data_IF_540311905327
#
_entry.id   IF_540311905327
#
_cell.length_a   1.000
_cell.length_b   1.000
_cell.length_c   1.000
_cell.angle_alpha   90.00
_cell.angle_beta   90.00
_cell.angle_gamma   90.00
#
_symmetry.space_group_name_H-M   'P 1'
#
loop_
_entity.id
_entity.type
_entity.pdbx_description
1 polymer ?
#
# COMPACT_ATOMS: atom_id res chain seq x y z
N UNK A 1 6.37 8.27 6.75
CA UNK A 1 5.57 8.52 5.48
C UNK A 1 4.95 7.54 5.77
N UNK A 2 4.85 6.40 5.50
CA UNK A 2 2.82 5.64 5.99
C UNK A 2 2.04 6.28 7.17
N UNK A 3 2.64 6.27 8.12
CA UNK A 3 1.43 6.78 9.29
C UNK A 3 1.22 8.13 9.11
N UNK A 4 2.31 9.17 8.11
CA UNK A 4 1.69 10.43 7.96
C UNK A 4 1.33 10.90 6.44
N UNK A 5 1.36 9.94 5.87
CA UNK A 5 -0.18 9.93 4.28
C UNK A 5 -1.40 9.44 5.20
N UNK A 6 -1.29 9.03 6.29
CA UNK A 6 -2.64 8.48 6.74
C UNK A 6 -3.02 9.23 7.44
N UNK A 7 -2.06 9.69 8.22
CA UNK A 7 -2.74 10.95 9.14
C UNK A 7 -3.37 12.40 8.19
N UNK A 8 -2.25 12.21 6.87
CA UNK A 8 -2.84 13.78 6.23
C UNK A 8 -3.79 13.39 5.18
N UNK A 9 -4.08 11.62 4.73
CA UNK A 9 -4.94 11.47 4.28
C UNK A 9 -6.78 11.32 5.03
N UNK A 10 -6.73 11.26 6.31
CA UNK A 10 -7.64 11.71 7.42
C UNK A 10 -7.80 13.00 7.82
N UNK A 11 -6.95 13.67 7.24
CA UNK A 11 -6.90 15.57 7.75
C UNK A 11 -8.00 15.82 6.44
N UNK A 12 -7.32 15.35 5.34
CA UNK A 12 -8.03 15.85 4.03
C UNK A 12 -9.26 15.15 3.94
N UNK A 13 -10.05 14.10 4.52
CA UNK A 13 -11.64 13.72 4.86
C UNK A 13 -12.16 14.47 5.73
N UNK A 14 -11.28 15.39 6.42
CA UNK A 14 -11.91 16.35 7.94
C UNK A 14 -12.43 15.31 8.92
N UNK A 15 -11.91 13.68 8.58
CA UNK A 15 -11.91 13.16 10.38
C UNK A 15 -10.74 13.14 11.18
N UNK A 16 -11.22 13.24 12.25
CA UNK A 16 -9.86 13.69 13.45
C UNK A 16 -9.34 11.76 13.75
N UNK A 17 -8.05 11.76 14.19
CA UNK A 17 -7.47 10.45 14.66
C UNK A 17 -8.29 9.77 16.26
N UNK A 18 -9.03 10.79 16.48
CA UNK A 18 -9.92 10.36 18.17
C UNK A 18 -11.66 9.77 17.23
N UNK A 19 -11.85 10.58 15.87
CA UNK A 19 -13.25 9.48 15.62
C UNK A 19 -12.28 8.10 15.19
N UNK A 20 -11.74 8.14 14.44
CA UNK A 20 -11.10 6.51 14.43
C UNK A 20 -10.69 5.21 15.34
N UNK A 21 -9.96 6.13 16.50
CA UNK A 21 -9.78 4.99 17.15
C UNK A 21 -11.03 4.70 18.08
N UNK A 22 -11.56 3.39 18.12
CA UNK A 22 -12.74 2.83 18.68
C UNK A 22 -14.26 2.84 17.44
N UNK A 23 -13.81 3.59 16.32
CA UNK A 23 -14.79 3.36 15.37
C UNK A 23 -14.78 1.58 14.86
N UNK A 24 -15.72 1.05 14.22
CA UNK A 24 -15.54 0.08 13.20
C UNK A 24 -14.58 0.28 11.80
N UNK A 25 -13.42 0.19 11.91
CA UNK A 25 -12.70 0.84 10.55
C UNK A 25 -11.83 -0.31 10.32
N UNK A 26 -11.47 -0.65 9.06
CA UNK A 26 -10.59 -1.37 9.03
C UNK A 26 -9.62 -0.86 7.93
N UNK A 27 -7.98 -1.44 7.80
CA UNK A 27 -7.15 -0.99 7.26
C UNK A 27 -6.14 -1.65 6.36
N UNK A 28 -6.44 -1.33 5.06
CA UNK A 28 -6.21 -2.34 3.75
C UNK A 28 -5.05 -1.82 3.69
N UNK A 29 -3.58 -2.61 3.75
CA UNK A 29 -2.18 -1.72 3.29
C UNK A 29 -1.90 -2.68 2.40
N UNK A 30 -1.61 -1.92 1.07
CA UNK A 30 -0.80 -2.74 0.05
C UNK A 30 0.65 -2.36 -0.31
N UNK A 31 1.39 -3.52 -0.25
CA UNK A 31 3.06 -3.30 -0.64
C UNK A 31 3.29 -3.97 -2.31
N UNK A 32 4.57 -3.41 -2.76
CA UNK A 32 4.81 -4.11 -3.96
C UNK A 32 5.74 -5.16 -3.51
N UNK A 33 6.88 -4.58 -2.59
CA UNK A 33 8.13 -5.52 -2.05
C UNK A 33 8.14 -5.45 -0.63
N UNK A 34 9.12 -6.41 0.14
CA UNK A 34 9.33 -5.80 1.13
C UNK A 34 11.26 -5.39 1.03
N UNK A 35 11.86 -4.45 0.07
CA UNK A 35 12.96 -4.35 -0.12
C UNK A 35 13.81 -4.00 1.47
N UNK A 36 13.01 -3.54 2.11
CA UNK A 36 13.59 -2.57 3.33
C UNK A 36 14.07 -3.98 4.22
N UNK A 37 13.05 -4.84 4.38
CA UNK A 37 13.20 -6.73 5.22
C UNK A 37 14.41 -7.23 4.35
N UNK A 38 14.46 -7.37 2.95
CA UNK A 38 15.32 -7.95 2.23
C UNK A 38 16.91 -7.45 2.19
N UNK A 39 16.42 -6.28 2.32
CA UNK A 39 18.19 -5.44 2.74
C UNK A 39 18.55 -5.84 4.07
N UNK A 40 17.56 -5.87 5.30
CA UNK A 40 18.37 -6.17 6.59
C UNK A 40 18.54 -7.52 6.81
N UNK A 41 17.81 -8.75 6.00
CA UNK A 41 17.80 -9.72 6.22
C UNK A 41 19.23 -10.35 5.34
N UNK A 42 19.99 -9.36 4.61
CA UNK A 42 21.21 -9.78 4.07
C UNK A 42 22.34 -10.05 4.79
N UNK A 43 22.83 -9.40 5.86
CA UNK A 43 23.81 -9.22 6.59
C UNK A 43 22.74 -10.10 7.71
N UNK A 44 23.32 -11.37 8.35
CA UNK A 44 23.09 -11.77 9.75
C UNK A 44 23.84 -11.37 10.77
N UNK A 45 24.67 -11.22 10.93
CA UNK A 45 25.58 -10.29 11.81
C UNK A 45 24.64 -8.53 12.20
N UNK A 46 23.85 -8.08 11.32
CA UNK A 46 23.97 -6.65 11.53
C UNK A 46 21.65 -7.15 11.79
N UNK A 47 21.68 -8.16 11.78
CA UNK A 47 19.93 -8.09 11.83
C UNK A 47 19.79 -8.28 13.42
N UNK A 48 19.02 -6.96 13.42
CA UNK A 48 18.19 -6.60 14.54
C UNK A 48 17.25 -7.56 15.63
N UNK A 49 17.41 -7.95 17.07
CA UNK A 49 16.76 -8.79 17.27
C UNK A 49 15.37 -8.22 17.60
N UNK A 50 13.91 -8.57 16.89
CA UNK A 50 13.07 -8.46 16.98
C UNK A 50 12.63 -10.22 16.27
N UNK A 51 10.82 -9.95 16.72
CA UNK A 51 10.39 -11.26 16.81
C UNK A 51 9.93 -10.99 15.36
N UNK A 52 10.18 -12.36 14.46
CA UNK A 52 9.93 -12.75 13.13
C UNK A 52 8.10 -13.02 12.82
N UNK A 53 7.43 -13.01 13.42
CA UNK A 53 6.17 -13.29 13.73
C UNK A 53 5.48 -12.17 13.37
N UNK A 54 5.83 -11.44 14.21
CA UNK A 54 5.21 -9.71 14.10
C UNK A 54 5.74 -9.34 12.67
N UNK A 55 6.30 -10.00 12.24
CA UNK A 55 6.87 -9.32 10.99
C UNK A 55 6.42 -9.49 9.25
N UNK A 56 5.79 -10.60 9.58
CA UNK A 56 5.31 -11.31 8.14
C UNK A 56 4.08 -10.46 8.46
N UNK A 57 3.17 -9.37 9.19
CA UNK A 57 2.42 -8.75 8.79
C UNK A 57 2.89 -7.34 8.82
N UNK A 58 4.20 -7.05 8.30
CA UNK A 58 4.82 -5.91 8.78
C UNK A 58 4.43 -4.66 7.96
N UNK A 59 3.45 -3.93 8.07
CA UNK A 59 2.63 -2.46 7.41
C UNK A 59 2.41 -2.30 9.15
N UNK A 60 2.26 -2.75 9.81
CA UNK A 60 0.66 -1.98 11.01
C UNK A 60 1.06 -2.16 11.95
N UNK A 61 2.07 -2.52 12.93
CA UNK A 61 2.00 -2.35 14.36
C UNK A 61 1.61 -1.08 14.76
N UNK A 62 2.08 0.36 13.96
CA UNK A 62 1.67 1.36 14.84
C UNK A 62 0.12 1.84 13.62
N UNK A 63 -0.40 1.31 12.50
CA UNK A 63 -1.88 1.13 12.04
C UNK A 63 -2.40 0.44 12.61
N UNK A 64 -2.57 -0.81 13.14
CA UNK A 64 -3.16 -1.40 14.50
C UNK A 64 -3.97 -0.60 15.30
N UNK A 65 -3.65 0.43 15.56
CA UNK A 65 -4.22 1.35 16.67
C UNK A 65 -4.86 2.11 15.82
N UNK A 66 -5.31 1.67 14.52
CA UNK A 66 -6.75 2.71 13.77
C UNK A 66 -7.79 1.76 13.62
N UNK A 67 -7.34 0.64 13.41
CA UNK A 67 -7.91 -0.81 13.26
C UNK A 67 -7.12 -2.32 12.87
N UNK A 68 -7.80 -3.27 12.22
CA UNK A 68 -7.03 -4.36 12.66
C UNK A 68 -6.83 -4.37 10.99
N UNK A 69 -5.37 -4.73 10.40
CA UNK A 69 -5.39 -5.16 9.37
C UNK A 69 -5.76 -5.96 8.89
N UNK A 70 -6.52 -6.44 7.44
CA UNK A 70 -6.96 -7.28 6.82
C UNK A 70 -5.54 -7.48 6.30
N UNK A 71 -5.46 -8.90 6.21
CA UNK A 71 -4.69 -9.53 4.99
C UNK A 71 -5.11 -9.60 3.78
N UNK A 72 -3.70 -9.30 2.83
CA UNK A 72 -4.02 -8.96 1.59
C UNK A 72 -4.36 -10.54 1.04
N UNK A 73 -5.55 -11.11 0.44
CA UNK A 73 -5.93 -12.61 0.00
C UNK A 73 -5.37 -13.15 -0.90
N UNK A 74 -4.43 -12.66 -1.81
CA UNK A 74 -3.60 -12.98 -3.20
C UNK A 74 -1.89 -13.34 -2.84
N UNK A 75 -1.35 -13.88 -1.92
CA UNK A 75 -0.18 -14.31 -1.59
C UNK A 75 0.60 -13.17 -1.18
N UNK A 76 0.49 -11.97 -0.92
CA UNK A 76 0.92 -11.24 -0.31
C UNK A 76 1.90 -10.00 -0.91
N UNK A 77 2.55 -10.53 -1.44
CA UNK A 77 3.95 -10.07 -1.99
C UNK A 77 4.75 -10.93 -3.12
N UNK A 78 5.19 -10.22 -4.46
CA UNK A 78 5.55 -10.47 -5.39
C UNK A 78 5.38 -9.48 -7.03
N UNK A 79 5.66 -9.71 -7.66
CA UNK A 79 5.59 -9.01 -8.42
C UNK A 79 4.34 -8.54 -9.59
N UNK A 80 3.39 -8.65 -8.59
CA UNK A 80 1.74 -8.11 -9.06
C UNK A 80 1.55 -6.84 -8.70
N UNK A 81 1.43 -6.21 -10.38
CA UNK A 81 0.87 -4.45 -9.76
C UNK A 81 -0.61 -4.09 -9.83
N UNK A 82 -1.23 -5.64 -10.10
CA UNK A 82 -2.83 -5.07 -9.53
C UNK A 82 -2.85 -5.19 -7.49
N UNK A 83 -2.07 -5.71 -7.05
CA UNK A 83 -2.45 -4.86 -5.45
C UNK A 83 -2.52 -3.85 -5.23
N UNK A 84 -1.79 -2.65 -6.04
CA UNK A 84 -2.35 -1.30 -5.79
C UNK A 84 -4.26 -1.15 -6.06
N UNK A 85 -5.03 -1.82 -6.55
CA UNK A 85 -6.38 -1.94 -7.16
C UNK A 85 -6.94 -2.82 -5.99
N UNK A 86 -6.36 -3.93 -6.21
CA UNK A 86 -7.06 -5.12 -5.04
C UNK A 86 -7.08 -4.48 -3.83
N UNK A 87 -6.34 -3.72 -3.26
CA UNK A 87 -6.53 -3.03 -1.86
C UNK A 87 -7.81 -2.45 -1.94
N UNK A 88 -8.07 -1.45 -2.80
CA UNK A 88 -9.29 -0.50 -3.16
C UNK A 88 -10.56 -1.32 -3.23
N UNK A 89 -10.48 -2.34 -3.75
CA UNK A 89 -11.55 -3.29 -4.61
C UNK A 89 -12.11 -4.20 -2.98
N UNK A 90 -11.20 -4.40 -2.23
CA UNK A 90 -11.46 -5.13 -0.71
C UNK A 90 -11.89 -4.29 0.24
N UNK A 91 -11.32 -2.80 0.28
CA UNK A 91 -12.49 -1.78 1.37
C UNK A 91 -13.32 -1.89 0.60
N UNK A 92 -14.23 -1.38 -0.58
CA UNK A 92 -15.04 -1.20 -0.62
C UNK A 92 -15.93 -2.32 -0.92
N UNK A 93 -15.42 -3.92 -0.92
CA UNK A 93 -16.58 -5.20 -0.48
C UNK A 93 -16.45 -4.96 1.06
N UNK A 94 -15.72 -4.68 1.86
CA UNK A 94 -15.86 -4.60 3.09
C UNK A 94 -16.91 -3.33 3.85
N UNK A 95 -17.02 -2.36 2.91
CA UNK A 95 -17.86 -0.87 3.27
C UNK A 95 -19.55 -1.87 2.85
N UNK A 96 -19.22 -2.28 1.55
CA UNK A 96 -20.59 -2.62 1.00
C UNK A 96 -21.58 -3.74 2.00
N UNK A 97 -20.77 -4.53 2.47
CA UNK A 97 -20.97 -5.80 3.20
C UNK A 97 -21.57 -5.33 4.83
N UNK A 98 -21.39 -3.85 4.74
CA UNK A 98 -21.41 -3.52 6.37
C UNK A 98 -20.72 -3.87 7.46
N UNK A 99 -19.32 -4.44 6.98
CA UNK A 99 -18.20 -4.51 7.80
C UNK A 99 -17.49 -3.68 8.55
N UNK A 100 -17.12 -2.26 7.86
CA UNK A 100 -17.05 -1.25 8.16
C UNK A 100 -17.50 0.36 7.70
N UNK A 101 -17.51 1.20 8.52
CA UNK A 101 -18.06 2.32 8.24
C UNK A 101 -17.63 3.19 7.52
N UNK A 102 -15.89 3.13 7.88
CA UNK A 102 -14.99 4.09 7.03
C UNK A 102 -13.97 2.68 6.86
N UNK A 103 -13.09 2.79 5.63
CA UNK A 103 -11.94 1.87 5.23
C UNK A 103 -10.77 2.87 5.07
N UNK A 104 -9.97 2.44 5.50
CA UNK A 104 -7.85 3.48 5.47
C UNK A 104 -7.64 2.63 3.84
N UNK A 105 -7.56 3.01 3.05
CA UNK A 105 -6.28 2.29 1.85
C UNK A 105 -5.40 3.01 1.52
N UNK A 106 -4.25 2.35 1.83
CA UNK A 106 -3.11 2.99 1.55
C UNK A 106 -2.03 1.88 0.20
N UNK A 107 -0.81 2.10 0.00
CA UNK A 107 -0.35 1.46 -1.09
C UNK A 107 1.31 2.51 -1.16
N UNK A 108 2.02 1.53 -0.69
CA UNK A 108 3.74 1.93 -0.95
C UNK A 108 4.18 1.19 -1.52
N UNK A 109 5.51 2.16 -2.44
CA UNK A 109 6.49 0.98 -2.88
C UNK A 109 7.71 2.10 -2.73
N UNK A 110 8.45 1.38 -2.22
CA UNK A 110 10.27 1.57 -2.38
C UNK A 110 11.17 0.92 -2.93
N UNK A 111 12.06 1.48 -3.64
CA UNK A 111 13.16 1.02 -4.36
C UNK A 111 14.04 0.72 -3.77
N UNK A 112 14.56 -0.11 -2.65
CA UNK A 112 15.65 0.23 -1.65
C UNK A 112 17.26 -0.65 -2.23
N UNK A 113 16.27 -1.96 -2.79
CA UNK A 113 16.95 -3.06 -3.04
C UNK A 113 17.58 -3.25 -4.51
N UNK A 114 18.58 -2.98 -5.13
CA UNK A 114 19.18 -3.13 -6.22
C UNK A 114 18.49 -4.26 -6.71
N UNK A 115 18.40 -5.15 -6.80
CA UNK A 115 18.24 -7.20 -6.82
C UNK A 115 17.05 -6.83 -7.35
N UNK A 116 16.15 -6.37 -7.05
CA UNK A 116 14.79 -6.24 -8.07
C UNK A 116 15.00 -5.57 -9.72
N UNK A 117 15.77 -4.07 -9.49
CA UNK A 117 15.84 -4.28 -11.15
C UNK A 117 16.65 -5.00 -11.79
N UNK A 118 17.41 -5.88 -11.32
CA UNK A 118 18.89 -6.25 -11.73
C UNK A 118 17.71 -7.61 -12.60
N UNK A 119 16.67 -8.15 -11.78
CA UNK A 119 15.69 -9.20 -11.91
C UNK A 119 14.36 -8.79 -13.21
N UNK A 120 13.63 -7.56 -12.66
CA UNK A 120 13.19 -7.14 -13.70
C UNK A 120 13.62 -6.70 -15.17
N UNK A 121 14.82 -6.01 -14.63
CA UNK A 121 15.47 -5.94 -16.51
C UNK A 121 15.45 -7.16 -17.51
N UNK A 122 16.02 -8.25 -16.34
CA UNK A 122 15.98 -9.91 -17.24
C UNK A 122 15.24 -10.39 -17.71
N UNK A 123 14.08 -10.09 -17.19
CA UNK A 123 12.65 -10.43 -17.29
C UNK A 123 12.16 -9.43 -18.57
N UNK A 124 12.52 -8.51 -18.67
CA UNK A 124 12.27 -7.35 -20.01
C UNK A 124 11.15 -6.57 -19.57
N UNK A 125 11.27 -6.28 -18.34
CA UNK A 125 10.04 -5.16 -18.12
C UNK A 125 10.14 -3.76 -17.82
N UNK A 126 11.47 -3.85 -18.08
CA UNK A 126 12.12 -2.34 -17.54
C UNK A 126 12.33 -1.91 -19.16
N UNK A 127 12.25 -0.58 -19.27
CA UNK A 127 12.44 0.43 -20.36
C UNK A 127 14.25 1.02 -19.90
N UNK A 128 14.95 0.66 -20.93
CA UNK A 128 16.68 1.13 -21.52
C UNK A 128 16.38 2.80 -20.79
N UNK A 129 15.51 3.17 -21.42
CA UNK A 129 15.20 4.80 -21.12
C UNK A 129 15.06 5.20 -19.48
N UNK A 130 14.62 3.70 -18.77
CA UNK A 130 13.69 4.83 -17.53
C UNK A 130 12.49 5.06 -17.43
N UNK A 131 11.98 5.55 -18.64
CA UNK A 131 10.75 6.15 -18.84
C UNK A 131 9.76 4.97 -19.23
N UNK A 132 7.98 4.87 -19.11
CA UNK A 132 7.15 4.91 -19.69
C UNK A 132 6.65 5.39 -20.87
N UNK A 133 6.57 5.30 -21.57
CA UNK A 133 6.35 5.85 -23.08
C UNK A 133 4.33 5.09 -23.63
N UNK A 134 3.60 5.17 -22.64
CA UNK A 134 2.46 5.04 -22.56
C UNK A 134 1.76 4.94 -23.68
N UNK A 135 1.53 4.05 -25.17
CA UNK A 135 0.78 3.93 -26.21
C UNK A 135 1.72 4.61 -26.71
N UNK A 136 2.91 4.90 -26.89
CA UNK A 136 3.79 5.02 -28.11
C UNK A 136 4.83 4.08 -29.19
N UNK A 137 5.20 4.19 -29.97
CA UNK A 137 5.81 3.34 -30.68
C UNK A 137 7.31 3.18 -30.20
N UNK A 138 8.09 4.13 -29.29
CA UNK A 138 8.93 3.80 -28.53
C UNK A 138 8.73 3.34 -27.23
N UNK A 139 7.45 2.30 -27.09
CA UNK A 139 7.29 1.33 -25.61
C UNK A 139 8.16 0.16 -25.55
N UNK A 140 8.96 0.31 -24.57
CA UNK A 140 9.93 -1.08 -24.10
C UNK A 140 10.12 -1.71 -23.15
N UNK A 141 9.15 -1.48 -22.32
CA UNK A 141 9.02 -1.40 -20.84
C UNK A 141 8.06 -0.70 -19.89
N UNK A 142 8.42 -0.67 -19.11
CA UNK A 142 7.94 0.79 -18.02
C UNK A 142 9.22 1.30 -17.38
N UNK A 143 9.23 2.89 -16.82
CA UNK A 143 10.02 3.11 -15.80
C UNK A 143 9.73 2.67 -14.31
N UNK A 144 10.09 2.24 -13.59
CA UNK A 144 9.83 2.16 -12.32
C UNK A 144 9.88 3.14 -11.43
N UNK A 145 8.77 3.53 -10.35
CA UNK A 145 8.54 4.73 -9.74
C UNK A 145 8.18 4.26 -8.51
N UNK A 146 8.84 5.21 -7.36
CA UNK A 146 8.32 5.26 -6.05
C UNK A 146 7.22 5.77 -5.38
N UNK A 147 6.41 5.61 -4.61
CA UNK A 147 5.46 6.33 -3.88
C UNK A 147 4.39 5.92 -3.00
N UNK A 148 4.19 6.87 -1.94
CA UNK A 148 3.42 6.36 -1.23
C UNK A 148 1.90 6.94 -1.31
N UNK A 149 0.88 5.96 -1.48
CA UNK A 149 -0.75 6.72 -1.52
C UNK A 149 -2.16 6.80 -0.68
N UNK A 150 -2.20 7.05 0.58
CA UNK A 150 -3.39 7.20 1.10
C UNK A 150 -4.78 7.71 0.64
N UNK A 151 -5.67 6.81 0.70
CA UNK A 151 -7.46 7.48 0.38
C UNK A 151 -7.95 7.04 1.50
N UNK A 152 -9.18 7.37 1.99
CA UNK A 152 -10.17 6.86 2.81
C UNK A 152 -11.32 6.71 2.01
N UNK A 153 -12.05 5.85 2.48
CA UNK A 153 -13.01 5.50 1.57
C UNK A 153 -14.86 5.65 3.13
N UNK A 154 -14.99 5.67 2.28
CA UNK A 154 -16.63 5.90 3.16
C UNK A 154 -17.75 5.40 2.15
N UNK A 155 -18.93 4.57 2.86
CA UNK A 155 -20.14 4.55 1.90
C UNK A 155 -20.96 6.42 1.80
N UNK A 156 -21.37 6.21 0.64
CA UNK A 156 -22.30 7.85 0.72
C UNK A 156 -23.51 7.40 0.94
N UNK A 157 -24.05 7.96 2.39
CA UNK A 157 -25.71 7.74 2.92
C UNK A 157 -25.99 9.14 2.23
N UNK A 158 -26.00 9.71 1.63
CA UNK A 158 -26.59 11.25 1.10
C UNK A 158 -25.72 11.47 -0.37
N UNK A 159 -26.42 11.77 -0.72
CA UNK A 159 -25.23 12.72 -2.44
C UNK A 159 -24.64 13.52 -2.01
N UNK A 160 -23.40 13.92 -2.57
CA UNK A 160 -22.38 15.45 -2.17
C UNK A 160 -22.83 16.14 -3.10
N UNK A 161 -23.11 17.66 -2.31
CA UNK A 161 -23.59 17.95 -3.30
C UNK A 161 -22.15 18.79 -3.90
N UNK A 162 -22.65 18.80 -5.47
CA UNK A 162 -21.79 19.12 -6.47
C UNK A 162 -21.35 20.34 -6.50
N UNK A 163 -20.21 20.73 -5.84
CA UNK A 163 -19.56 21.75 -6.07
C UNK A 163 -18.82 22.14 -7.26
N UNK A 164 -20.36 23.10 -7.83
CA UNK A 164 -20.20 23.94 -9.48
C UNK A 164 -18.69 24.64 -9.52
#
# INVERSE_FOLDING_TARGET
MLLESVYEALQSAGITVEEVIGAEITVFVGEFLKDYMDSLMRDPDTFPPFDPQETDHDVQPNLALLGPPRPQHDGGYGLSCSIGLATPHQACQSLRAGEDEIAIVSYTNFMINPDIFVLMSSLGFLSVDSRSYAFHNRASGYGRGEGIGTIIVKLLRKPLETVT
#
